data_IF_485214497046
#
_entry.id   IF_485214497046
#
_cell.length_a   1.000
_cell.length_b   1.000
_cell.length_c   1.000
_cell.angle_alpha   90.00
_cell.angle_beta   90.00
_cell.angle_gamma   90.00
#
_symmetry.space_group_name_H-M   'P 1'
#
loop_
_entity.id
_entity.type
_entity.pdbx_description
1 polymer ?
#
# COMPACT_ATOMS: atom_id res chain seq x y z
N UNK A 1 9.93 -33.53 10.34
CA UNK A 1 9.73 -33.06 8.78
C UNK A 1 9.26 -32.26 8.94
N UNK A 2 10.23 -31.05 8.38
CA UNK A 2 10.48 -30.14 7.66
C UNK A 2 9.27 -30.21 6.22
N UNK A 3 8.13 -30.21 6.10
CA UNK A 3 7.48 -29.55 4.33
C UNK A 3 8.37 -28.69 3.58
N UNK A 4 9.05 -29.08 2.92
CA UNK A 4 9.42 -28.31 2.35
C UNK A 4 7.96 -27.53 1.36
N UNK A 5 8.03 -26.63 1.14
CA UNK A 5 7.41 -25.38 0.56
C UNK A 5 7.55 -25.50 -0.94
N UNK A 6 6.56 -26.05 -1.77
CA UNK A 6 6.74 -26.27 -2.99
C UNK A 6 6.98 -24.68 -4.10
N UNK A 7 8.09 -25.13 -4.61
CA UNK A 7 9.23 -24.01 -5.82
C UNK A 7 7.79 -23.06 -6.27
N UNK A 8 7.06 -23.57 -6.68
CA UNK A 8 6.20 -22.71 -7.75
C UNK A 8 4.86 -21.95 -6.64
N UNK A 9 4.62 -22.37 -5.54
CA UNK A 9 4.36 -21.41 -4.29
C UNK A 9 5.13 -20.79 -3.58
N UNK A 10 6.60 -21.12 -3.99
CA UNK A 10 7.37 -19.34 -3.35
C UNK A 10 7.68 -18.42 -4.69
N UNK A 11 7.67 -19.14 -6.23
CA UNK A 11 7.62 -17.98 -6.82
C UNK A 11 6.22 -17.18 -6.99
N UNK A 12 4.95 -18.12 -7.00
CA UNK A 12 3.83 -17.16 -6.68
C UNK A 12 3.63 -15.83 -5.94
N UNK A 13 4.08 -16.75 -4.27
CA UNK A 13 4.47 -15.74 -3.50
C UNK A 13 5.61 -14.27 -3.77
N UNK A 14 6.56 -14.55 -4.42
CA UNK A 14 7.68 -13.54 -5.02
C UNK A 14 6.96 -12.42 -6.38
N UNK A 15 5.94 -13.19 -6.91
CA UNK A 15 5.20 -12.59 -7.70
C UNK A 15 4.19 -11.48 -7.31
N UNK A 16 3.91 -12.31 -6.33
CA UNK A 16 2.83 -11.13 -5.54
C UNK A 16 3.58 -10.16 -4.34
N UNK A 17 4.20 -10.34 -4.12
CA UNK A 17 5.42 -9.65 -3.59
C UNK A 17 5.51 -8.12 -4.57
N UNK A 18 6.15 -8.47 -5.48
CA UNK A 18 6.62 -7.86 -6.56
C UNK A 18 5.36 -7.20 -7.08
N UNK A 19 4.38 -7.39 -7.78
CA UNK A 19 3.15 -6.49 -7.60
C UNK A 19 2.35 -5.71 -6.47
N UNK A 20 2.46 -6.02 -5.67
CA UNK A 20 2.10 -5.49 -4.25
C UNK A 20 2.90 -4.28 -4.53
N UNK A 21 3.95 -4.06 -4.23
CA UNK A 21 5.14 -3.09 -4.56
C UNK A 21 4.59 -2.45 -5.35
N UNK A 22 4.63 -2.66 -6.97
CA UNK A 22 3.95 -1.90 -7.99
C UNK A 22 2.82 -1.38 -8.11
N UNK A 23 2.04 -1.76 -6.73
CA UNK A 23 0.35 -0.56 -6.62
C UNK A 23 0.66 -0.25 -5.95
N UNK A 24 1.73 -0.39 -4.96
CA UNK A 24 1.64 0.97 -4.03
C UNK A 24 2.47 1.59 -4.37
N UNK A 25 3.45 1.88 -5.33
CA UNK A 25 4.55 2.49 -6.10
C UNK A 25 3.05 3.77 -6.99
N UNK A 26 2.07 3.20 -7.40
CA UNK A 26 1.28 3.78 -8.35
C UNK A 26 0.11 4.52 -7.24
N UNK A 27 0.41 4.11 -6.30
CA UNK A 27 -1.06 4.83 -5.17
C UNK A 27 -0.27 6.01 -4.93
N UNK A 28 1.26 6.28 -4.47
CA UNK A 28 2.03 6.83 -4.34
C UNK A 28 2.35 8.16 -5.09
N UNK A 29 2.52 7.96 -6.38
CA UNK A 29 2.44 8.86 -7.57
C UNK A 29 0.81 9.09 -7.53
N UNK A 30 -0.32 8.67 -7.86
CA UNK A 30 -1.26 9.14 -7.67
C UNK A 30 -1.91 10.19 -6.25
N UNK A 31 -1.17 10.17 -5.22
CA UNK A 31 -1.39 11.11 -4.03
C UNK A 31 -0.74 12.21 -4.59
N UNK A 32 0.55 12.19 -4.71
CA UNK A 32 1.46 13.44 -5.66
C UNK A 32 0.93 14.04 -6.74
N UNK A 33 0.35 13.33 -7.88
CA UNK A 33 -0.69 14.19 -8.37
C UNK A 33 -1.23 14.60 -8.11
N UNK A 34 -1.89 14.51 -7.45
CA UNK A 34 -3.35 15.11 -6.68
C UNK A 34 -3.22 16.23 -5.42
N UNK A 35 -2.45 15.94 -4.81
CA UNK A 35 -1.65 16.43 -3.50
C UNK A 35 -0.01 17.02 -4.01
N UNK A 36 0.27 17.57 -3.99
CA UNK A 36 1.81 17.86 -3.96
C UNK A 36 2.39 17.78 -2.52
N UNK A 37 1.63 18.26 -1.97
CA UNK A 37 2.27 18.53 -0.13
C UNK A 37 1.95 17.26 0.58
N UNK A 38 0.86 16.54 0.08
CA UNK A 38 0.82 15.12 0.84
C UNK A 38 1.89 13.66 0.05
N UNK A 39 2.16 14.18 -1.06
CA UNK A 39 3.21 12.96 -1.65
C UNK A 39 4.65 13.68 -1.19
N UNK A 40 4.76 14.75 -1.14
CA UNK A 40 6.08 15.50 -0.29
C UNK A 40 5.74 14.81 1.26
N UNK A 41 4.60 14.96 2.00
CA UNK A 41 4.89 14.15 3.52
C UNK A 41 4.65 12.68 3.43
N UNK A 42 4.56 12.09 2.55
CA UNK A 42 4.57 10.72 2.07
C UNK A 42 5.97 9.92 1.84
N UNK A 43 6.71 10.77 0.67
CA UNK A 43 7.81 10.63 1.04
C UNK A 43 8.72 10.80 2.21
N UNK A 44 9.03 11.95 2.33
CA UNK A 44 9.70 12.20 3.81
C UNK A 44 9.43 11.38 5.35
N UNK A 45 7.94 10.39 5.34
CA UNK A 45 7.86 9.62 6.66
C UNK A 45 8.49 8.23 5.73
N UNK A 46 8.72 7.71 4.72
CA UNK A 46 9.41 6.51 3.70
C UNK A 46 10.71 6.66 3.97
N UNK A 47 11.18 7.72 3.77
CA UNK A 47 12.77 7.73 2.73
C UNK A 47 13.18 8.29 4.48
N UNK A 48 12.58 8.75 5.52
CA UNK A 48 13.30 9.16 6.66
C UNK A 48 12.87 7.64 8.02
N UNK A 49 12.45 6.62 7.43
CA UNK A 49 12.62 5.53 8.18
C UNK A 49 11.18 5.52 9.40
N UNK A 50 10.66 6.77 9.23
CA UNK A 50 9.69 7.16 10.22
C UNK A 50 8.06 6.27 10.06
N UNK A 51 7.81 5.88 8.58
CA UNK A 51 6.38 5.01 8.33
C UNK A 51 6.97 3.70 7.11
N UNK A 52 6.28 2.95 7.47
CA UNK A 52 6.66 1.77 6.20
C UNK A 52 5.12 1.91 5.57
N UNK A 53 4.95 1.89 4.40
CA UNK A 53 4.01 1.49 3.60
C UNK A 53 3.48 0.26 3.79
N UNK A 54 1.63 -0.18 3.84
CA UNK A 54 1.16 -1.33 3.82
C UNK A 54 -0.03 -1.24 3.11
N UNK A 55 -0.01 -2.10 1.82
CA UNK A 55 -1.14 -2.00 1.07
C UNK A 55 -2.01 -3.39 1.66
N UNK A 56 -3.09 -3.25 1.97
CA UNK A 56 -4.22 -3.87 1.98
C UNK A 56 -5.25 -4.19 1.04
N UNK A 57 -5.43 -5.28 0.50
CA UNK A 57 -6.39 -5.70 -0.30
C UNK A 57 -7.20 -6.53 0.03
N UNK A 58 -8.40 -6.25 -0.44
CA UNK A 58 -9.67 -7.69 0.27
C UNK A 58 -10.47 -7.27 -1.61
N UNK A 59 -11.93 -8.01 -1.41
CA UNK A 59 -12.56 -8.03 -1.82
C UNK A 59 -13.35 -7.01 -2.76
N UNK A 60 -13.06 -6.06 -1.44
CA UNK A 60 -14.23 -4.69 -1.76
C UNK A 60 -12.63 -3.53 -2.37
N UNK A 61 -11.94 -3.98 -2.75
CA UNK A 61 -10.05 -2.62 -3.21
C UNK A 61 -9.00 -2.60 -2.35
N UNK A 62 -8.82 -2.09 -2.97
CA UNK A 62 -7.22 -1.47 -2.02
C UNK A 62 -6.67 -0.38 -1.51
N UNK A 63 -6.34 -0.62 0.36
CA UNK A 63 -5.68 0.80 1.09
C UNK A 63 -4.47 0.66 1.56
N UNK A 64 -4.13 1.82 0.92
CA UNK A 64 -2.56 2.25 1.32
C UNK A 64 -2.67 2.79 2.87
N UNK A 65 -2.04 2.52 3.68
CA UNK A 65 -1.52 3.12 4.73
C UNK A 65 -0.26 3.30 4.70
N UNK A 66 0.25 4.18 6.09
CA UNK A 66 1.56 4.63 6.44
C UNK A 66 1.65 4.11 7.88
N UNK A 67 2.49 3.15 8.32
CA UNK A 67 2.39 2.28 9.46
C UNK A 67 3.56 2.59 9.98
N UNK A 68 3.70 3.42 11.54
CA UNK A 68 4.69 3.94 11.75
C UNK A 68 5.90 2.62 12.89
N UNK A 69 6.90 2.98 13.73
CA UNK A 69 7.14 2.09 14.26
C UNK A 69 6.91 0.84 15.13
N UNK A 70 6.38 1.91 16.36
CA UNK A 70 5.18 0.85 17.00
C UNK A 70 4.05 0.20 16.36
N UNK A 71 3.63 -0.10 15.06
CA UNK A 71 3.35 -1.14 13.89
C UNK A 71 1.63 -0.73 14.34
N UNK A 72 1.46 1.12 14.60
CA UNK A 72 0.20 1.85 14.66
C UNK A 72 0.16 2.41 12.81
N UNK A 73 -1.31 2.62 13.01
CA UNK A 73 -1.55 3.48 11.51
C UNK A 73 -1.07 4.79 11.87
N UNK A 74 -0.76 5.35 10.95
CA UNK A 74 -0.33 7.36 11.26
C UNK A 74 -1.45 7.57 10.72
N UNK A 75 -2.82 7.87 11.70
CA UNK A 75 -4.09 8.84 10.59
C UNK A 75 -4.43 7.33 10.01
N UNK A 76 -5.50 7.56 8.94
CA UNK A 76 -6.36 6.77 8.21
C UNK A 76 -5.55 6.42 6.57
N UNK A 77 -6.40 5.95 5.84
CA UNK A 77 -6.04 5.19 4.57
C UNK A 77 -5.14 6.92 3.55
N UNK A 78 -4.34 6.36 2.86
CA UNK A 78 -3.46 7.52 2.54
C UNK A 78 -3.91 7.81 1.07
N UNK A 79 -4.78 6.77 0.74
CA UNK A 79 -5.83 6.31 -0.40
C UNK A 79 -6.09 4.96 -0.47
N UNK A 80 -7.48 5.36 -1.05
CA UNK A 80 -8.38 3.78 -1.24
C UNK A 80 -8.95 3.96 -2.51
N UNK A 81 -8.93 2.59 -2.85
CA UNK A 81 -9.78 2.52 -4.26
C UNK A 81 -10.39 1.20 -3.99
N UNK A 82 -12.02 1.35 -4.18
CA UNK A 82 -13.13 0.85 -3.82
C UNK A 82 -13.45 0.05 -5.44
N UNK A 83 -13.58 -0.83 -5.55
CA UNK A 83 -14.13 -1.91 -6.45
C UNK A 83 -15.94 -1.53 -6.38
N UNK A 84 -16.80 -1.46 -7.76
CA UNK A 84 -18.27 -1.40 -7.67
C UNK A 84 -18.53 -0.03 -6.66
N UNK A 85 -18.33 0.75 -6.25
CA UNK A 85 -18.67 2.14 -6.56
C UNK A 85 -18.41 3.01 -7.68
N UNK A 86 -19.68 3.81 -8.21
CA UNK A 86 -19.64 4.80 -9.05
C UNK A 86 -18.65 5.90 -7.96
N UNK A 87 -17.40 6.67 -8.50
CA UNK A 87 -16.77 6.89 -7.45
C UNK A 87 -17.38 8.41 -6.96
N UNK A 88 -17.88 8.07 -5.84
CA UNK A 88 -18.32 8.92 -5.43
C UNK A 88 -17.49 9.52 -4.31
N UNK A 89 -17.01 11.04 -4.35
CA UNK A 89 -16.06 11.46 -3.05
C UNK A 89 -16.95 12.40 -2.29
N UNK A 90 -16.11 12.06 -0.96
CA UNK A 90 -16.44 12.32 0.12
C UNK A 90 -15.37 13.63 0.63
N UNK A 91 -16.20 14.90 1.41
CA UNK A 91 -15.94 15.83 1.24
C UNK A 91 -15.06 16.03 2.72
#
# INVERSE_FOLDING_TARGET
MTQEIDKEILDTLENGVKTSLQIMELMVIAIGRQNKEAGEIVDDLVNNGKARLVLQADVNGLELFAVGPDNKVIGGPLLAYRRAERSTWVN
#
